data_IF_674013985722
#
_entry.id   IF_674013985722
#
_cell.length_a   1.000
_cell.length_b   1.000
_cell.length_c   1.000
_cell.angle_alpha   90.00
_cell.angle_beta   90.00
_cell.angle_gamma   90.00
#
_symmetry.space_group_name_H-M   'P 1'
#
loop_
_entity.id
_entity.type
_entity.pdbx_description
1 polymer ?
#
# COMPACT_ATOMS: atom_id res chain seq x y z
N UNK A 1 24.20 -15.05 -2.07
CA UNK A 1 23.01 -14.22 -2.36
C UNK A 1 22.51 -13.65 -3.73
N UNK A 2 23.48 -13.35 -4.34
CA UNK A 2 23.40 -12.93 -6.03
C UNK A 2 22.98 -14.20 -6.73
N UNK A 3 23.81 -15.22 -6.83
CA UNK A 3 23.03 -16.46 -7.10
C UNK A 3 21.44 -17.03 -7.17
N UNK A 4 21.27 -16.78 -5.71
CA UNK A 4 19.90 -16.98 -5.16
C UNK A 4 18.82 -15.75 -5.96
N UNK A 5 19.17 -14.53 -5.89
CA UNK A 5 18.08 -13.25 -6.09
C UNK A 5 18.14 -14.11 -8.00
N UNK A 6 19.35 -13.91 -8.74
CA UNK A 6 19.07 -14.38 -9.98
C UNK A 6 18.19 -15.57 -10.03
N UNK A 7 18.15 -16.81 -9.59
CA UNK A 7 17.15 -18.08 -9.19
C UNK A 7 15.97 -17.25 -9.07
N UNK A 8 15.59 -16.35 -7.99
CA UNK A 8 13.79 -15.97 -7.79
C UNK A 8 13.69 -14.90 -9.26
N UNK A 9 14.43 -14.47 -9.48
CA UNK A 9 14.09 -13.78 -10.91
C UNK A 9 14.08 -14.44 -11.68
N UNK A 10 14.51 -15.14 -12.33
CA UNK A 10 14.71 -15.99 -13.64
C UNK A 10 13.25 -17.07 -13.31
N UNK A 11 12.42 -17.56 -11.78
CA UNK A 11 11.61 -18.45 -11.49
C UNK A 11 10.32 -17.70 -12.52
N UNK A 12 9.98 -18.70 -13.47
CA UNK A 12 8.70 -18.25 -14.10
C UNK A 12 7.56 -18.53 -13.01
N UNK A 13 6.18 -17.51 -13.40
CA UNK A 13 5.02 -17.66 -12.34
C UNK A 13 4.28 -18.75 -13.03
N UNK A 14 3.60 -18.75 -11.43
CA UNK A 14 2.97 -20.72 -11.69
C UNK A 14 1.54 -20.05 -12.19
N UNK A 15 1.40 -19.01 -12.22
CA UNK A 15 -0.06 -18.42 -13.16
C UNK A 15 0.10 -16.89 -13.64
N UNK A 16 -0.52 -16.94 -14.87
CA UNK A 16 -0.77 -16.16 -15.85
C UNK A 16 -2.13 -15.68 -16.37
N UNK A 17 -2.89 -14.91 -15.43
CA UNK A 17 -4.57 -14.73 -16.67
C UNK A 17 -3.77 -12.98 -17.13
N UNK A 18 -4.57 -13.68 -18.57
CA UNK A 18 -4.53 -12.27 -19.47
C UNK A 18 -5.60 -11.98 -19.61
N UNK A 19 -5.87 -10.68 -19.77
CA UNK A 19 -7.61 -10.42 -20.38
C UNK A 19 -7.30 -9.19 -21.15
N UNK A 20 -8.49 -8.93 -22.27
CA UNK A 20 -8.70 -8.00 -23.40
C UNK A 20 -10.27 -7.43 -23.01
N UNK A 21 -10.46 -6.53 -22.93
CA UNK A 21 -11.80 -6.04 -22.44
C UNK A 21 -12.15 -6.25 -24.13
N UNK A 22 -13.80 -6.27 -24.32
CA UNK A 22 -14.38 -6.49 -24.78
C UNK A 22 -15.07 -5.06 -25.99
N UNK A 23 -15.28 -4.09 -24.54
CA UNK A 23 -15.59 -2.68 -24.90
C UNK A 23 -14.53 -1.66 -25.10
N UNK A 24 -13.36 -2.02 -24.69
CA UNK A 24 -12.12 -0.82 -24.78
C UNK A 24 -11.32 -1.72 -25.08
N UNK A 25 -9.68 -0.33 -25.31
CA UNK A 25 -8.23 -1.02 -25.19
C UNK A 25 -7.99 -1.25 -23.83
N UNK A 26 -8.49 -1.52 -22.74
CA UNK A 26 -8.09 -1.80 -21.59
C UNK A 26 -7.44 -3.47 -22.21
N UNK A 27 -6.49 -3.58 -21.61
CA UNK A 27 -5.62 -4.98 -21.20
C UNK A 27 -5.29 -5.00 -20.03
N UNK A 28 -5.39 -6.45 -19.17
CA UNK A 28 -5.08 -6.44 -18.07
C UNK A 28 -4.37 -8.30 -17.36
N UNK A 29 -3.51 -7.72 -16.51
CA UNK A 29 -2.97 -9.05 -16.42
C UNK A 29 -2.98 -9.36 -14.59
N UNK A 30 -3.55 -10.79 -14.49
CA UNK A 30 -3.16 -10.84 -12.92
C UNK A 30 -1.94 -12.22 -12.74
N UNK A 31 -1.24 -11.96 -12.19
CA UNK A 31 -0.23 -12.65 -11.88
C UNK A 31 0.61 -13.14 -10.48
N UNK A 32 0.47 -14.69 -10.85
CA UNK A 32 0.83 -15.38 -9.08
C UNK A 32 2.12 -15.83 -9.80
N UNK A 33 3.06 -15.08 -8.66
CA UNK A 33 4.55 -15.75 -8.89
C UNK A 33 4.46 -17.23 -8.04
N UNK A 34 3.51 -17.46 -7.10
CA UNK A 34 3.96 -18.85 -6.65
C UNK A 34 2.34 -18.87 -5.27
N UNK A 35 1.69 -19.72 -4.98
CA UNK A 35 0.50 -20.31 -4.59
C UNK A 35 1.34 -20.82 -3.20
N UNK A 36 2.53 -20.38 -2.34
CA UNK A 36 3.04 -21.18 -1.31
C UNK A 36 2.04 -21.06 -0.73
N UNK A 37 1.58 -21.74 0.33
CA UNK A 37 0.64 -21.81 1.39
C UNK A 37 -0.76 -21.94 0.77
N UNK A 38 -0.52 -21.90 -0.32
CA UNK A 38 -2.30 -22.57 -1.02
C UNK A 38 -2.90 -20.97 -1.15
N UNK A 39 -2.25 -19.66 -1.59
CA UNK A 39 -2.59 -18.78 -2.01
C UNK A 39 -1.82 -17.74 -2.32
N UNK A 40 -2.26 -16.74 -2.79
CA UNK A 40 -1.57 -15.62 -3.42
C UNK A 40 -2.00 -14.21 -2.97
N UNK A 41 -1.43 -13.09 -2.93
CA UNK A 41 -2.00 -11.80 -3.21
C UNK A 41 -1.18 -10.62 -3.53
N UNK A 42 -1.95 -9.23 -4.45
CA UNK A 42 -1.47 -8.32 -4.38
C UNK A 42 -2.31 -7.54 -4.95
N UNK A 43 -1.89 -6.34 -4.83
CA UNK A 43 -3.20 -5.22 -5.47
C UNK A 43 -3.60 -5.32 -6.59
N UNK A 44 -4.45 -4.63 -7.21
CA UNK A 44 -4.75 -3.78 -8.31
C UNK A 44 -4.29 -2.46 -9.24
N UNK A 45 -3.67 -2.41 -10.12
CA UNK A 45 -2.99 -1.21 -10.30
C UNK A 45 -3.97 -1.01 -11.83
N UNK A 46 -4.13 0.25 -11.97
CA UNK A 46 -4.13 0.75 -13.50
C UNK A 46 -3.18 2.11 -13.69
N UNK A 47 -2.49 1.88 -15.17
CA UNK A 47 -1.88 2.63 -15.58
C UNK A 47 -1.35 2.69 -16.78
N UNK A 48 -1.54 3.43 -17.46
CA UNK A 48 -1.03 3.74 -19.37
C UNK A 48 0.08 3.18 -19.34
N UNK A 49 0.19 2.17 -20.25
CA UNK A 49 1.45 1.92 -20.12
C UNK A 49 1.91 0.48 -19.71
N UNK A 50 1.17 0.31 -18.79
CA UNK A 50 1.53 -1.02 -17.80
C UNK A 50 1.88 -2.11 -18.64
N UNK A 51 2.99 -3.01 -18.26
CA UNK A 51 3.36 -3.97 -19.08
C UNK A 51 2.92 -5.68 -18.03
N UNK A 52 2.99 -6.40 -18.89
CA UNK A 52 3.25 -7.91 -17.92
C UNK A 52 4.18 -7.86 -17.32
N UNK A 53 5.12 -7.31 -17.79
CA UNK A 53 6.49 -8.13 -17.03
C UNK A 53 6.17 -6.79 -15.61
N UNK A 54 5.62 -5.93 -16.01
CA UNK A 54 6.47 -5.05 -14.91
C UNK A 54 5.11 -5.43 -13.77
N UNK A 55 4.01 -6.18 -13.99
CA UNK A 55 3.02 -7.08 -13.41
C UNK A 55 3.58 -7.91 -12.90
N UNK A 56 4.72 -8.79 -13.31
CA UNK A 56 5.32 -9.71 -12.83
C UNK A 56 6.25 -9.44 -11.99
N UNK A 57 7.02 -8.47 -11.89
CA UNK A 57 8.08 -8.03 -11.21
C UNK A 57 7.73 -7.55 -9.65
N UNK A 58 5.88 -6.84 -10.10
CA UNK A 58 5.04 -6.55 -8.65
C UNK A 58 5.11 -7.69 -8.28
N UNK A 59 4.89 -8.52 -8.63
CA UNK A 59 3.87 -10.39 -7.87
C UNK A 59 5.23 -10.99 -7.26
N UNK A 60 6.36 -10.89 -7.79
CA UNK A 60 7.63 -11.28 -7.26
C UNK A 60 8.24 -10.53 -6.06
N UNK A 61 7.66 -9.16 -6.27
CA UNK A 61 8.42 -8.16 -5.02
C UNK A 61 7.27 -8.61 -3.25
N UNK A 62 5.90 -8.70 -3.97
CA UNK A 62 4.84 -9.35 -3.42
C UNK A 62 5.31 -10.55 -2.10
N UNK A 63 5.69 -11.34 -3.44
CA UNK A 63 6.04 -12.72 -2.71
C UNK A 63 7.43 -12.28 -1.85
N UNK A 64 8.32 -11.60 -1.83
CA UNK A 64 9.54 -11.02 -0.57
C UNK A 64 8.20 -10.77 0.40
N UNK A 65 7.63 -9.84 0.54
CA UNK A 65 6.79 -8.91 1.06
C UNK A 65 5.71 -10.12 2.30
N UNK A 66 5.51 -11.13 1.51
CA UNK A 66 4.81 -11.98 2.90
C UNK A 66 5.83 -12.54 3.10
N UNK A 67 7.14 -13.35 2.57
CA UNK A 67 8.22 -13.79 3.20
C UNK A 67 8.38 -13.38 4.05
N UNK A 68 8.79 -11.81 4.02
CA UNK A 68 9.39 -10.89 5.54
C UNK A 68 8.62 -10.84 6.35
N UNK A 69 7.27 -10.69 6.15
CA UNK A 69 6.37 -9.91 7.40
C UNK A 69 4.43 -10.10 6.96
N UNK A 70 4.27 -11.19 6.28
CA UNK A 70 2.90 -11.60 6.26
C UNK A 70 2.68 -13.01 6.33
N UNK A 71 1.15 -13.69 6.30
CA UNK A 71 1.15 -15.00 6.17
C UNK A 71 1.88 -15.70 5.28
N UNK A 72 2.41 -16.67 5.83
CA UNK A 72 3.34 -17.69 4.61
C UNK A 72 2.54 -18.05 3.25
N UNK A 73 1.97 -17.09 2.49
CA UNK A 73 1.47 -17.26 1.02
C UNK A 73 2.39 -16.75 -0.22
N UNK A 74 1.81 -16.61 -1.05
CA UNK A 74 2.59 -16.39 -2.20
C UNK A 74 2.61 -15.67 -2.83
N UNK A 75 3.13 -14.99 -3.66
CA UNK A 75 3.18 -13.43 -4.23
C UNK A 75 2.66 -13.37 -5.53
N UNK A 76 1.32 -12.32 -5.42
CA UNK A 76 0.80 -12.14 -6.78
C UNK A 76 0.30 -10.66 -6.77
N UNK A 77 0.27 -10.18 -8.38
CA UNK A 77 -0.35 -9.20 -8.54
C UNK A 77 -1.35 -8.61 -9.93
N UNK A 78 -2.02 -7.46 -9.83
CA UNK A 78 -2.80 -7.15 -11.05
C UNK A 78 -2.74 -6.01 -11.31
N UNK A 79 -2.73 -6.05 -12.57
CA UNK A 79 -2.16 -4.68 -13.44
C UNK A 79 -3.35 -4.41 -14.77
N UNK A 80 -3.95 -3.02 -14.49
CA UNK A 80 -4.64 -2.83 -16.24
C UNK A 80 -4.01 -1.50 -17.05
N UNK A 81 -3.78 -1.79 -18.42
CA UNK A 81 -3.06 -1.10 -19.37
C UNK A 81 -4.41 -0.40 -19.51
N UNK A 82 -4.43 0.67 -18.75
CA UNK A 82 -6.11 2.03 -18.98
C UNK A 82 -5.60 3.24 -18.56
N UNK A 83 -6.40 4.41 -18.95
CA UNK A 83 -6.02 6.02 -18.65
C UNK A 83 -6.57 5.69 -17.13
N UNK A 84 -6.39 5.96 -16.17
CA UNK A 84 -6.86 6.31 -14.90
C UNK A 84 -8.17 7.47 -14.91
N UNK A 85 -8.08 8.53 -15.65
CA UNK A 85 -8.61 9.60 -15.81
C UNK A 85 -9.82 9.41 -17.32
N UNK A 86 -10.04 8.24 -17.79
CA UNK A 86 -10.72 8.14 -18.75
C UNK A 86 -12.10 7.99 -18.29
N UNK A 87 -13.51 8.65 -18.33
CA UNK A 87 -14.33 8.75 -17.98
C UNK A 87 -15.00 7.11 -17.68
N UNK A 88 -14.47 6.18 -18.76
CA UNK A 88 -14.95 4.79 -18.62
C UNK A 88 -14.21 3.80 -17.88
N UNK A 89 -13.28 3.84 -16.81
CA UNK A 89 -12.30 3.55 -15.75
C UNK A 89 -13.61 2.53 -14.65
N UNK A 90 -14.65 3.31 -14.50
CA UNK A 90 -15.36 2.44 -13.49
C UNK A 90 -15.86 1.45 -14.05
N UNK A 91 -16.19 1.11 -15.61
CA UNK A 91 -16.92 0.15 -16.05
C UNK A 91 -16.03 -0.86 -16.97
N UNK A 92 -15.02 -0.83 -16.93
CA UNK A 92 -13.40 -1.39 -17.12
C UNK A 92 -13.25 -2.00 -15.64
N UNK A 93 -13.39 -1.25 -14.70
CA UNK A 93 -12.86 -2.17 -13.43
C UNK A 93 -13.97 -3.22 -13.15
N UNK A 94 -15.25 -2.89 -13.66
CA UNK A 94 -16.67 -3.38 -13.27
C UNK A 94 -16.19 -4.82 -14.36
N UNK A 95 -15.94 -4.99 -15.23
CA UNK A 95 -15.82 -6.35 -15.97
C UNK A 95 -13.92 -6.85 -15.58
N UNK A 96 -13.42 -6.28 -15.40
CA UNK A 96 -11.85 -6.26 -14.93
C UNK A 96 -12.30 -7.73 -13.42
N UNK A 97 -12.52 -6.84 -12.68
CA UNK A 97 -13.43 -8.24 -11.06
C UNK A 97 -14.24 -9.23 -11.28
N UNK A 98 -15.41 -9.05 -12.65
CA UNK A 98 -15.88 -9.77 -13.00
C UNK A 98 -15.05 -11.31 -13.88
N UNK A 99 -14.11 -10.53 -14.75
CA UNK A 99 -13.25 -12.03 -15.45
C UNK A 99 -12.11 -12.20 -14.06
N UNK A 100 -12.05 -11.50 -13.22
CA UNK A 100 -11.12 -12.41 -12.05
C UNK A 100 -11.79 -13.06 -11.02
N UNK A 101 -13.11 -12.46 -11.02
CA UNK A 101 -13.63 -13.69 -10.18
C UNK A 101 -13.59 -14.69 -9.64
N UNK A 102 -13.13 -15.80 -10.16
CA UNK A 102 -13.02 -17.46 -9.79
C UNK A 102 -11.79 -17.36 -9.45
N UNK A 103 -10.60 -16.62 -9.19
CA UNK A 103 -9.31 -16.61 -8.67
C UNK A 103 -9.32 -15.99 -7.17
N UNK A 104 -10.12 -14.85 -7.35
CA UNK A 104 -10.13 -14.04 -6.11
C UNK A 104 -11.37 -14.60 -5.20
N UNK A 105 -12.08 -15.79 -5.79
CA UNK A 105 -13.22 -16.61 -4.65
C UNK A 105 -12.16 -17.64 -4.11
N UNK A 106 -11.06 -18.14 -4.95
CA UNK A 106 -10.64 -19.41 -4.48
C UNK A 106 -9.48 -19.20 -3.87
N UNK A 107 -8.14 -18.65 -4.60
CA UNK A 107 -6.71 -18.06 -3.49
C UNK A 107 -6.25 -17.38 -4.39
N UNK A 108 -6.49 -16.02 -4.60
CA UNK A 108 -6.08 -14.78 -4.69
C UNK A 108 -6.47 -13.64 -4.20
N UNK A 109 -6.01 -13.07 -2.70
CA UNK A 109 -6.07 -12.26 -2.59
C UNK A 109 -6.20 -10.78 -3.27
N UNK A 110 -6.56 -9.21 -3.54
CA UNK A 110 -6.56 -8.07 -4.45
C UNK A 110 -6.79 -6.94 -3.01
N UNK A 111 -6.10 -6.17 -3.30
CA UNK A 111 -6.83 -4.83 -2.90
C UNK A 111 -6.23 -3.45 -3.96
N UNK A 112 -6.20 -2.20 -3.30
CA UNK A 112 -6.08 -1.39 -4.10
C UNK A 112 -4.55 -1.07 -4.08
N UNK A 113 -3.88 -0.10 -5.61
CA UNK A 113 -3.03 -0.19 -5.79
C UNK A 113 -3.21 1.45 -6.69
N UNK A 114 -1.83 1.99 -7.30
CA UNK A 114 -1.63 2.93 -7.83
C UNK A 114 -3.04 3.15 -9.47
N UNK A 115 -4.09 4.56 -8.78
CA UNK A 115 -4.86 4.61 -9.15
C UNK A 115 -6.34 3.76 -9.20
N UNK A 116 -6.26 3.03 -8.05
CA UNK A 116 -7.27 2.09 -8.18
C UNK A 116 -7.55 1.61 -6.71
N UNK A 117 -8.52 3.03 -5.91
CA UNK A 117 -9.09 2.65 -4.46
C UNK A 117 -9.54 2.18 -4.05
N UNK A 118 -9.03 1.12 -2.83
CA UNK A 118 -9.84 0.08 -2.03
C UNK A 118 -10.76 0.22 -1.67
N UNK A 119 -11.28 1.23 -1.24
CA UNK A 119 -12.72 1.78 -0.36
C UNK A 119 -13.64 2.04 -1.28
N UNK A 120 -13.32 2.39 -2.25
CA UNK A 120 -13.95 3.38 -3.34
C UNK A 120 -14.69 2.39 -4.68
N UNK A 121 -13.28 1.75 -4.38
CA UNK A 121 -13.41 0.57 -6.23
C UNK A 121 -13.15 -0.89 -5.27
N UNK A 122 -12.05 -0.97 -5.15
CA UNK A 122 -12.06 -2.73 -4.76
C UNK A 122 -13.27 -3.25 -3.99
N UNK A 123 -13.41 -2.83 -2.63
CA UNK A 123 -14.34 -3.91 -1.85
C UNK A 123 -15.77 -3.40 -2.29
N UNK A 124 -16.12 -2.36 -2.94
CA UNK A 124 -17.57 -2.53 -3.66
C UNK A 124 -18.05 -3.19 -4.78
N UNK A 125 -16.49 -3.41 -5.55
CA UNK A 125 -16.86 -4.13 -6.92
C UNK A 125 -16.69 -5.46 -6.54
N UNK A 126 -15.69 -5.71 -5.72
CA UNK A 126 -15.32 -7.85 -4.98
C UNK A 126 -16.95 -7.85 -4.82
N UNK A 127 -17.89 -6.84 -3.80
CA UNK A 127 -19.07 -7.37 -3.33
C UNK A 127 -20.19 -7.67 -4.30
N UNK A 128 -20.27 -6.54 -5.47
CA UNK A 128 -21.06 -6.83 -6.69
C UNK A 128 -20.98 -7.90 -7.66
N UNK A 129 -19.57 -8.48 -7.57
CA UNK A 129 -19.43 -9.58 -8.05
C UNK A 129 -19.31 -10.59 -7.04
N UNK A 130 -20.03 -10.79 -6.19
CA UNK A 130 -20.37 -11.74 -4.71
C UNK A 130 -18.91 -12.26 -4.16
N UNK A 131 -18.06 -11.47 -4.18
CA UNK A 131 -17.04 -11.74 -3.56
C UNK A 131 -16.89 -11.22 -2.03
N UNK A 132 -17.08 -11.52 -0.90
CA UNK A 132 -17.47 -11.36 0.58
C UNK A 132 -16.29 -10.33 0.66
N UNK A 133 -14.99 -10.14 0.51
CA UNK A 133 -14.11 -9.25 0.68
C UNK A 133 -13.19 -8.92 -0.17
N UNK A 134 -11.97 -8.69 -0.08
CA UNK A 134 -11.07 -8.51 -1.43
C UNK A 134 -10.08 -9.28 -0.98
N UNK A 135 -9.93 -9.78 -0.11
CA UNK A 135 -9.42 -11.33 0.86
C UNK A 135 -9.95 -12.57 0.83
N UNK A 136 -11.32 -12.62 0.52
CA UNK A 136 -11.87 -13.76 0.68
C UNK A 136 -10.72 -14.92 -0.19
N UNK A 137 -10.48 -15.14 -1.78
CA UNK A 137 -9.31 -15.98 -2.24
C UNK A 137 -8.17 -16.20 -1.04
N UNK A 138 -7.33 -15.49 -0.52
CA UNK A 138 -6.54 -15.61 0.87
C UNK A 138 -7.18 -16.12 1.70
N UNK A 139 -8.41 -15.93 2.47
CA UNK A 139 -8.76 -16.70 3.26
C UNK A 139 -9.44 -17.98 3.08
N UNK A 140 -9.81 -18.43 1.85
CA UNK A 140 -10.03 -19.50 1.74
C UNK A 140 -9.09 -20.47 1.27
N UNK A 141 -8.13 -20.16 0.27
CA UNK A 141 -6.97 -21.16 0.29
C UNK A 141 -6.08 -21.51 1.08
N UNK A 142 -5.93 -20.01 1.66
CA UNK A 142 -4.80 -20.83 2.72
C UNK A 142 -5.25 -21.09 3.75
N UNK A 143 -6.20 -20.55 4.58
CA UNK A 143 -7.03 -21.30 6.11
C UNK A 143 -7.78 -22.33 6.17
N UNK A 144 -7.91 -22.31 4.78
CA UNK A 144 -9.30 -23.53 4.54
C UNK A 144 -10.03 -24.14 5.62
N UNK A 145 -10.57 -23.39 6.27
CA UNK A 145 -11.65 -23.30 6.85
C UNK A 145 -12.78 -23.52 6.41
N UNK A 146 -13.92 -24.19 7.89
CA UNK A 146 -15.23 -24.13 7.17
C UNK A 146 -15.56 -22.78 7.17
N UNK A 147 -17.23 -22.84 6.46
CA UNK A 147 -17.98 -21.62 6.38
C UNK A 147 -17.94 -20.50 7.47
N UNK A 148 -17.83 -21.37 8.72
CA UNK A 148 -18.27 -20.16 9.84
C UNK A 148 -17.04 -19.82 9.85
N UNK A 149 -15.78 -20.52 10.19
CA UNK A 149 -14.46 -19.86 10.09
C UNK A 149 -14.11 -18.84 9.03
N UNK A 150 -14.36 -19.30 8.24
CA UNK A 150 -14.23 -18.03 7.15
C UNK A 150 -14.88 -16.92 6.84
N UNK A 151 -15.84 -16.67 7.53
CA UNK A 151 -16.80 -15.82 8.01
C UNK A 151 -16.38 -14.78 8.92
N UNK A 152 -16.17 -15.80 10.05
CA UNK A 152 -15.56 -14.95 10.99
C UNK A 152 -13.78 -13.93 10.78
N UNK A 153 -13.40 -14.93 10.19
CA UNK A 153 -11.47 -14.07 9.84
C UNK A 153 -12.77 -12.78 8.38
N UNK A 154 -13.30 -12.83 7.73
CA UNK A 154 -13.69 -12.43 6.85
C UNK A 154 -14.23 -10.59 7.51
N UNK A 155 -15.18 -11.40 8.84
CA UNK A 155 -15.59 -10.02 9.49
C UNK A 155 -14.81 -9.38 10.34
N UNK A 156 -13.62 -9.98 10.79
CA UNK A 156 -12.29 -9.61 11.29
C UNK A 156 -12.03 -8.54 10.50
N UNK A 157 -11.42 -8.87 9.67
CA UNK A 157 -10.42 -7.78 8.67
C UNK A 157 -11.89 -6.99 8.01
N UNK A 158 -13.02 -7.11 7.27
CA UNK A 158 -13.97 -6.29 6.95
C UNK A 158 -14.33 -4.76 8.09
N UNK A 159 -13.81 -4.92 10.10
CA UNK A 159 -14.16 -4.32 11.00
C UNK A 159 -12.47 -3.85 11.39
N UNK A 160 -11.66 -4.77 11.48
CA UNK A 160 -10.07 -4.45 11.56
C UNK A 160 -9.84 -2.94 10.86
N UNK A 161 -9.45 -3.02 9.59
CA UNK A 161 -8.82 -2.38 8.22
C UNK A 161 -10.05 -0.96 8.49
N UNK A 162 -11.26 -0.51 8.75
CA UNK A 162 -11.53 0.40 8.80
C UNK A 162 -11.55 1.05 10.60
N UNK A 163 -11.35 0.37 11.27
CA UNK A 163 -11.69 0.48 12.35
C UNK A 163 -10.59 2.04 13.11
N UNK A 164 -11.44 3.20 13.55
CA UNK A 164 -11.30 4.19 14.10
C UNK A 164 -10.02 4.04 15.04
N UNK A 165 -8.66 4.91 15.24
CA UNK A 165 -7.84 4.43 16.64
C UNK A 165 -8.38 5.52 17.23
N UNK A 166 -8.56 5.41 18.29
CA UNK A 166 -8.97 6.28 19.53
C UNK A 166 -8.10 6.66 20.44
N UNK A 167 -6.91 5.58 20.76
CA UNK A 167 -5.98 6.14 21.71
C UNK A 167 -5.09 6.86 21.09
N UNK A 168 -5.26 8.42 21.80
CA UNK A 168 -4.46 9.65 21.83
C UNK A 168 -3.04 9.40 21.60
N UNK A 169 -2.30 8.55 22.10
CA UNK A 169 -0.66 8.10 21.65
C UNK A 169 -0.67 8.01 20.09
N UNK A 170 -1.45 6.98 19.24
CA UNK A 170 -1.11 6.55 18.00
C UNK A 170 -2.52 7.21 17.00
N UNK A 171 -2.45 8.29 17.22
CA UNK A 171 -3.69 9.14 16.66
C UNK A 171 -3.17 10.73 16.51
N UNK A 172 -2.47 11.35 15.06
CA UNK A 172 -1.95 12.52 15.17
C UNK A 172 -3.38 13.31 15.81
N UNK A 173 -4.49 13.28 15.57
CA UNK A 173 -5.71 14.22 15.99
C UNK A 173 -6.73 13.37 17.08
N UNK A 174 -7.23 13.22 17.83
CA UNK A 174 -8.52 12.64 18.49
C UNK A 174 -9.54 13.20 17.60
N UNK A 175 -9.89 14.63 17.46
CA UNK A 175 -11.17 15.10 16.75
C UNK A 175 -11.01 14.67 15.29
N UNK A 176 -10.11 13.87 14.90
CA UNK A 176 -10.30 13.85 13.07
C UNK A 176 -10.32 12.02 13.68
N UNK A 177 -11.00 11.77 12.51
CA UNK A 177 -11.31 10.19 12.46
C UNK A 177 -10.11 9.43 11.64
N UNK A 178 -8.87 8.80 12.45
CA UNK A 178 -7.95 8.13 11.30
C UNK A 178 -8.31 6.78 11.58
N UNK A 179 -8.42 6.07 10.18
CA UNK A 179 -8.71 4.49 10.35
C UNK A 179 -7.49 3.56 11.01
N UNK A 180 -7.49 2.41 11.25
CA UNK A 180 -6.30 1.45 11.33
C UNK A 180 -5.90 1.60 10.09
N UNK A 181 -6.20 1.51 8.85
CA UNK A 181 -5.46 1.59 7.20
C UNK A 181 -4.93 2.87 7.03
N UNK A 182 -5.55 4.21 7.52
CA UNK A 182 -4.78 5.02 7.30
C UNK A 182 -3.55 5.42 7.91
N UNK A 183 -3.11 4.49 9.41
CA UNK A 183 -2.02 4.70 9.80
C UNK A 183 -0.96 3.84 10.09
N UNK A 184 -1.76 2.36 9.96
CA UNK A 184 -0.60 1.09 9.88
C UNK A 184 0.29 0.92 9.41
N UNK A 185 0.69 1.65 8.21
CA UNK A 185 1.33 1.94 7.02
C UNK A 185 2.65 2.39 7.65
N UNK A 186 2.22 3.39 7.79
CA UNK A 186 3.50 4.70 8.51
C UNK A 186 3.92 3.88 9.57
N UNK A 187 3.12 3.71 10.65
CA UNK A 187 3.72 2.92 11.87
C UNK A 187 4.36 2.07 11.79
N UNK A 188 4.36 1.28 10.78
CA UNK A 188 5.10 -0.15 10.38
C UNK A 188 6.60 0.16 10.06
N UNK A 189 6.46 1.22 9.20
CA UNK A 189 7.98 1.80 9.11
C UNK A 189 8.87 2.36 9.85
N UNK A 190 8.35 3.37 11.14
CA UNK A 190 8.65 4.10 12.27
C UNK A 190 9.08 2.92 12.79
N UNK A 191 7.95 1.79 13.08
CA UNK A 191 8.61 0.72 14.19
C UNK A 191 9.66 0.04 13.75
N UNK A 192 9.99 -0.07 12.31
CA UNK A 192 11.23 -1.03 11.49
C UNK A 192 12.49 0.19 11.96
N UNK A 193 12.18 1.22 11.88
CA UNK A 193 13.56 2.52 12.29
C UNK A 193 13.75 1.86 13.79
N UNK A 194 13.01 1.96 14.72
CA UNK A 194 12.92 2.11 16.44
C UNK A 194 13.55 0.97 16.60
N UNK A 195 13.13 -0.64 16.21
CA UNK A 195 13.74 -1.67 15.93
C UNK A 195 14.88 -2.31 15.64
N UNK A 196 15.48 -1.38 14.54
CA UNK A 196 17.12 -1.26 14.01
C UNK A 196 17.83 -0.78 14.82
N UNK A 197 17.40 0.60 15.78
CA UNK A 197 18.31 1.12 16.81
C UNK A 197 18.16 0.29 17.72
N UNK A 198 17.01 -0.41 18.12
CA UNK A 198 17.49 -1.14 19.79
C UNK A 198 17.53 -2.82 19.70
N UNK A 199 17.93 -3.26 18.45
CA UNK A 199 18.73 -4.37 17.83
C UNK A 199 20.68 -3.91 17.75
N UNK A 200 21.12 -2.87 17.05
CA UNK A 200 21.96 -2.98 16.73
C UNK A 200 22.78 -1.44 17.73
N UNK A 201 22.36 -0.87 18.49
CA UNK A 201 22.39 0.72 19.65
C UNK A 201 22.31 1.26 18.92
N UNK A 202 22.07 2.40 19.67
CA UNK A 202 21.66 3.69 19.75
C UNK A 202 20.25 3.90 19.72
N UNK A 203 19.83 4.92 19.31
CA UNK A 203 18.30 5.49 19.68
C UNK A 203 17.59 6.67 18.48
N UNK A 204 16.60 6.57 18.43
CA UNK A 204 16.08 7.15 17.15
C UNK A 204 16.18 9.32 17.70
N UNK A 205 15.88 9.52 18.62
CA UNK A 205 15.94 10.63 19.58
C UNK A 205 17.37 11.23 18.92
N UNK A 206 16.98 12.86 18.43
CA UNK A 206 17.88 13.75 18.21
C UNK A 206 18.33 13.41 16.32
N UNK A 207 17.96 12.28 15.84
CA UNK A 207 18.45 11.69 14.78
C UNK A 207 17.57 12.80 13.65
N UNK A 208 18.34 13.68 12.54
CA UNK A 208 17.97 14.16 11.86
C UNK A 208 16.96 13.29 10.80
N UNK A 209 15.89 13.40 10.08
CA UNK A 209 15.23 12.95 9.14
C UNK A 209 14.74 13.67 8.01
N UNK A 210 15.04 12.85 6.97
CA UNK A 210 14.40 13.84 5.50
C UNK A 210 12.84 12.73 5.08
N UNK A 211 11.55 13.48 4.98
CA UNK A 211 10.50 12.85 4.58
C UNK A 211 10.44 13.02 2.95
N UNK A 212 10.13 11.86 2.40
CA UNK A 212 10.27 12.01 0.65
C UNK A 212 8.66 11.66 0.44
N UNK A 213 7.79 12.39 -0.25
CA UNK A 213 6.11 12.30 -0.51
C UNK A 213 5.62 12.39 1.05
N UNK A 214 4.50 13.04 0.92
CA UNK A 214 3.44 13.41 1.99
C UNK A 214 2.06 12.93 2.22
N UNK A 215 1.68 11.91 1.52
CA UNK A 215 1.02 11.26 1.56
C UNK A 215 0.15 10.15 2.48
N UNK A 216 -0.08 9.15 2.72
CA UNK A 216 -0.93 8.12 4.50
C UNK A 216 0.49 7.44 4.68
N UNK A 217 1.14 7.09 4.08
CA UNK A 217 2.38 6.33 4.60
C UNK A 217 3.29 7.14 5.27
N UNK A 218 3.82 7.94 4.26
CA UNK A 218 5.48 9.06 4.72
C UNK A 218 4.91 10.11 5.88
N UNK A 219 3.32 10.27 5.57
CA UNK A 219 2.92 11.34 6.91
C UNK A 219 2.86 10.55 7.90
N UNK A 220 2.06 9.42 8.24
CA UNK A 220 2.11 8.75 9.32
C UNK A 220 3.34 8.51 9.92
N UNK A 221 4.31 7.76 9.34
CA UNK A 221 5.62 7.52 9.27
C UNK A 221 6.49 8.94 10.04
N UNK A 222 6.19 10.22 9.66
CA UNK A 222 7.04 11.17 10.08
C UNK A 222 6.31 11.60 11.27
N UNK A 223 4.95 11.89 11.49
CA UNK A 223 4.62 11.99 12.69
C UNK A 223 4.67 10.89 14.05
N UNK A 224 5.00 9.62 13.73
CA UNK A 224 5.51 8.60 14.47
C UNK A 224 6.60 8.58 14.84
N UNK A 225 7.98 8.86 14.08
CA UNK A 225 9.29 8.94 14.25
C UNK A 225 9.13 10.28 15.03
N UNK A 226 8.92 11.76 14.37
CA UNK A 226 8.53 12.74 15.22
C UNK A 226 8.27 12.64 17.09
N UNK A 227 7.15 12.00 17.12
CA UNK A 227 6.79 11.46 18.18
C UNK A 227 7.85 10.69 19.26
N UNK A 228 8.34 9.85 18.70
CA UNK A 228 9.99 9.03 19.01
C UNK A 228 10.90 10.14 19.47
N UNK A 229 11.05 10.98 19.08
CA UNK A 229 11.81 12.49 19.66
C UNK A 229 12.82 12.26 18.12
N UNK A 230 12.84 11.97 16.66
CA UNK A 230 13.67 11.76 15.44
C UNK A 230 13.00 13.80 14.91
N UNK A 231 13.95 14.33 14.73
CA UNK A 231 13.77 15.53 14.11
C UNK A 231 14.23 15.82 12.38
N UNK A 232 12.51 16.32 12.00
CA UNK A 232 12.30 15.99 10.65
C UNK A 232 13.02 17.45 10.27
N UNK A 233 13.73 17.42 9.29
CA UNK A 233 14.45 18.59 8.78
C UNK A 233 14.16 19.23 7.22
N UNK A 234 13.53 17.89 6.97
CA UNK A 234 13.15 17.96 5.28
C UNK A 234 11.48 17.68 5.04
N UNK A 235 10.70 17.83 4.26
CA UNK A 235 9.88 17.24 3.74
C UNK A 235 9.75 17.63 2.23
N UNK A 236 9.64 16.43 1.19
CA UNK A 236 9.26 16.37 -0.21
C UNK A 236 8.48 15.96 -0.80
N UNK A 237 7.64 17.05 -1.87
CA UNK A 237 6.51 15.91 -2.28
C UNK A 237 6.26 16.75 -3.90
N UNK A 238 5.56 15.97 -4.49
CA UNK A 238 5.48 16.34 -6.26
C UNK A 238 4.74 17.71 -5.65
N UNK A 239 4.26 18.34 -4.87
CA UNK A 239 4.20 19.82 -4.56
C UNK A 239 4.79 20.87 -4.34
N UNK A 240 6.27 20.45 -3.89
CA UNK A 240 7.07 21.15 -3.10
C UNK A 240 7.63 20.42 -2.39
N UNK A 241 8.62 21.20 -1.64
CA UNK A 241 9.10 21.01 0.05
C UNK A 241 9.59 21.64 0.81
N UNK A 242 9.49 21.81 2.04
CA UNK A 242 10.16 22.51 3.66
C UNK A 242 11.06 22.04 3.82
N UNK A 243 11.91 22.66 4.14
CA UNK A 243 13.67 22.33 4.82
C UNK A 243 13.28 23.67 5.82
N UNK A 244 13.90 22.58 7.25
CA UNK A 244 14.23 23.48 8.30
C UNK A 244 15.61 22.83 8.71
N UNK A 245 16.85 23.34 8.85
CA UNK A 245 17.73 22.60 8.95
C UNK A 245 17.69 22.28 10.76
N UNK A 246 17.26 23.49 11.55
CA UNK A 246 16.99 22.96 13.02
C UNK A 246 15.87 22.40 13.31
N UNK A 247 15.15 22.03 12.74
CA UNK A 247 13.81 20.77 12.76
C UNK A 247 13.12 21.07 12.67
N UNK A 248 11.77 20.78 12.50
CA UNK A 248 10.59 20.59 13.28
C UNK A 248 9.99 20.31 14.06
N UNK A 249 9.48 20.66 15.02
CA UNK A 249 8.88 20.50 16.25
C UNK A 249 7.44 19.24 15.90
N UNK A 250 7.66 18.34 17.49
CA UNK A 250 6.56 17.80 17.16
C UNK A 250 5.06 17.90 16.73
N UNK A 251 4.57 19.31 17.69
CA UNK A 251 3.05 19.54 17.17
C UNK A 251 3.74 20.16 15.71
N UNK A 252 4.67 20.57 15.51
CA UNK A 252 4.45 21.14 13.57
C UNK A 252 4.22 20.27 12.83
N UNK A 253 5.35 19.28 13.01
CA UNK A 253 5.01 17.68 11.89
C UNK A 253 2.86 17.46 12.17
N UNK A 254 2.72 17.31 13.30
CA UNK A 254 1.68 17.05 13.30
C UNK A 254 0.42 17.86 12.65
N UNK A 255 0.74 19.14 13.07
CA UNK A 255 -0.32 20.14 12.32
C UNK A 255 -0.04 20.30 10.74
N UNK A 256 1.22 19.56 9.92
CA UNK A 256 1.55 19.85 8.47
C UNK A 256 1.02 18.49 7.47
N UNK A 257 0.61 17.31 8.97
CA UNK A 257 -0.05 16.31 8.85
C UNK A 257 -1.55 16.41 8.73
N UNK A 258 -2.17 17.19 9.82
CA UNK A 258 -3.32 17.40 10.16
C UNK A 258 -4.18 18.62 8.61
N UNK A 259 -3.31 19.52 8.25
CA UNK A 259 -3.45 20.35 7.09
C UNK A 259 -3.10 20.32 6.08
N UNK A 260 -3.02 19.05 5.67
CA UNK A 260 -2.81 18.48 3.99
C UNK A 260 -4.09 18.30 3.16
N UNK A 261 -4.19 19.02 2.08
CA UNK A 261 -5.33 19.03 1.32
C UNK A 261 -5.35 17.15 0.63
N UNK A 262 -5.98 16.38 1.29
CA UNK A 262 -5.73 14.89 1.05
C UNK A 262 -4.10 14.04 1.17
N UNK A 263 -3.63 14.45 0.25
CA UNK A 263 -2.75 13.09 0.24
C UNK A 263 -1.28 14.45 0.19
N UNK A 264 -1.33 15.63 -0.09
CA UNK A 264 -0.44 16.59 -0.63
C UNK A 264 0.22 17.54 0.40
N UNK A 265 1.06 17.49 0.06
CA UNK A 265 1.96 19.12 1.38
C UNK A 265 1.27 20.64 0.75
N UNK A 266 1.16 20.97 2.28
CA UNK A 266 0.50 22.33 2.11
C UNK A 266 1.24 23.34 3.45
N UNK A 267 1.27 24.00 2.67
CA UNK A 267 2.46 25.41 3.55
C UNK A 267 2.52 26.11 3.14
N UNK A 268 2.40 27.35 3.17
CA UNK A 268 2.90 29.33 2.74
C UNK A 268 4.06 29.28 2.44
N UNK A 269 4.76 28.73 2.85
CA UNK A 269 6.56 28.95 2.26
C UNK A 269 7.22 27.62 1.90
N UNK A 270 6.29 26.91 0.49
CA UNK A 270 7.00 25.89 0.29
C UNK A 270 7.81 26.32 -0.86
N UNK A 271 9.25 25.60 -0.92
CA UNK A 271 9.82 25.60 -1.86
C UNK A 271 9.43 24.75 -3.07
N UNK A 272 9.61 25.29 -4.57
CA UNK A 272 8.85 24.84 -5.52
C UNK A 272 10.10 22.66 -5.51
N UNK A 273 9.47 21.87 -6.16
CA UNK A 273 10.00 20.19 -6.13
C UNK A 273 11.27 20.32 -6.76
N UNK A 274 11.89 21.23 -7.76
CA UNK A 274 13.32 21.15 -7.73
C UNK A 274 14.02 21.79 -6.88
N UNK A 275 13.60 23.30 -6.30
CA UNK A 275 14.16 24.01 -5.31
C UNK A 275 14.69 22.88 -3.79
N UNK A 276 13.63 22.21 -3.70
CA UNK A 276 13.80 21.31 -2.33
C UNK A 276 14.60 20.28 -2.55
N UNK A 277 14.43 19.64 -3.85
CA UNK A 277 15.08 18.43 -4.22
C UNK A 277 16.83 18.83 -4.30
N UNK A 278 16.87 20.11 -4.84
CA UNK A 278 18.25 20.09 -4.99
C UNK A 278 19.18 20.50 -3.63
N UNK A 279 18.19 20.97 -2.87
CA UNK A 279 18.94 21.60 -1.31
C UNK A 279 18.58 20.03 -0.20
N UNK A 280 18.13 19.30 -0.65
CA UNK A 280 17.90 18.08 -0.07
C UNK A 280 19.31 17.15 -0.28
N UNK A 281 19.82 17.09 -1.38
CA UNK A 281 20.32 15.88 -2.16
C UNK A 281 21.90 16.35 -2.57
N UNK A 282 21.85 17.45 -2.94
CA UNK A 282 23.08 18.24 -2.70
C UNK A 282 24.45 18.39 -1.49
#
# INVERSE_FOLDING_TARGET
MEELLKKFEAKRPEIVFEWKDTETEAEGWLIINSLRGGSSAGGTRMRMGITKDEVLALAKTMEVKFTVSGPPIGGGKSGINFNPKDPRKKEVLKRWFAATKPLLKSYYGTGGDMNVDEVHEVIPLCQKNGILFPLEGVVRGHYKKDEKGTMNIIHQLSKGVPLIVENKKLTPNSSKKYSVGDLITGYGVAESILHYYNIYGGEVKGKKVIIQGWGNVAGAAAYYLAQAGAIIVGIIDIGGGLINTDGYTFEQVKALLENRSSNFLESDNMLSFDNANEKIWS
#
